data_IF_605485245031
#
_entry.id   IF_605485245031
#
_cell.length_a   1.000
_cell.length_b   1.000
_cell.length_c   1.000
_cell.angle_alpha   90.00
_cell.angle_beta   90.00
_cell.angle_gamma   90.00
#
_symmetry.space_group_name_H-M   'P 1'
#
loop_
_entity.id
_entity.type
_entity.pdbx_description
1 polymer ?
#
# COMPACT_ATOMS: atom_id res chain seq x y z
N UNK A 1 2.00 -1.65 -27.83
CA UNK A 1 2.51 -2.61 -26.85
C UNK A 1 1.96 -1.87 -25.66
N UNK A 2 1.41 -2.57 -24.29
CA UNK A 2 1.03 -1.77 -23.25
C UNK A 2 2.31 -1.80 -22.25
N UNK A 3 3.13 -0.91 -22.48
CA UNK A 3 4.17 -1.16 -21.55
C UNK A 3 3.47 0.41 -20.39
N UNK A 4 4.19 -0.22 -19.54
CA UNK A 4 3.48 0.66 -18.29
C UNK A 4 4.86 1.87 -17.88
N UNK A 5 5.93 1.69 -18.55
CA UNK A 5 6.38 2.96 -18.49
C UNK A 5 6.03 4.38 -19.65
N UNK A 6 5.04 4.03 -20.65
CA UNK A 6 4.65 5.17 -21.29
C UNK A 6 2.91 5.86 -20.98
N UNK A 7 2.85 6.66 -20.65
CA UNK A 7 1.86 7.09 -19.90
C UNK A 7 0.62 7.56 -21.12
N UNK A 8 -0.39 7.00 -21.41
CA UNK A 8 -0.96 7.65 -21.95
C UNK A 8 -1.90 8.64 -21.83
N UNK A 9 -1.32 9.76 -22.63
CA UNK A 9 -1.67 10.99 -22.70
C UNK A 9 -3.49 11.64 -21.94
N UNK A 10 -4.38 11.11 -22.71
CA UNK A 10 -5.59 10.56 -22.32
C UNK A 10 -6.42 10.14 -21.08
N UNK A 11 -4.93 9.76 -20.08
CA UNK A 11 -5.56 9.85 -19.07
C UNK A 11 -5.27 11.10 -17.60
N UNK A 12 -5.31 12.11 -18.60
CA UNK A 12 -4.54 13.26 -17.66
C UNK A 12 -6.89 14.08 -18.01
N UNK A 13 -7.56 13.22 -18.55
CA UNK A 13 -8.70 13.61 -18.94
C UNK A 13 -9.99 12.79 -18.66
N UNK A 14 -9.23 11.89 -17.85
CA UNK A 14 -9.96 10.95 -17.12
C UNK A 14 -10.61 11.34 -15.77
N UNK A 15 -11.55 11.05 -15.59
CA UNK A 15 -12.67 11.34 -14.16
C UNK A 15 -10.97 10.68 -12.94
N UNK A 16 -10.53 9.65 -12.92
CA UNK A 16 -9.78 9.38 -11.83
C UNK A 16 -7.86 9.23 -12.87
N UNK A 17 -7.14 9.99 -13.24
CA UNK A 17 -6.09 10.11 -13.95
C UNK A 17 -5.42 9.16 -13.29
N UNK A 18 -4.89 9.05 -11.86
CA UNK A 18 -4.34 8.17 -11.03
C UNK A 18 -4.25 6.74 -11.02
N UNK A 19 -5.54 6.38 -11.30
CA UNK A 19 -5.78 5.05 -12.15
C UNK A 19 -5.32 4.42 -13.52
N UNK A 20 -5.05 5.49 -14.06
CA UNK A 20 -4.41 5.45 -15.26
C UNK A 20 -5.38 4.07 -15.99
N UNK A 21 -6.58 4.90 -16.33
CA UNK A 21 -7.94 3.87 -16.81
C UNK A 21 -7.71 3.14 -18.22
N UNK A 22 -7.22 4.03 -19.02
CA UNK A 22 -6.35 3.85 -20.78
C UNK A 22 -5.91 3.35 -20.74
N UNK A 23 -5.11 2.86 -20.01
CA UNK A 23 -3.17 1.61 -20.05
C UNK A 23 -4.31 0.38 -19.56
N UNK A 24 -5.31 0.40 -18.26
CA UNK A 24 -6.05 -0.97 -18.40
C UNK A 24 -6.94 -1.01 -19.83
N UNK A 25 -7.12 -0.28 -20.36
CA UNK A 25 -8.35 -0.55 -21.81
C UNK A 25 -6.91 -0.90 -22.75
N UNK A 26 -5.79 -1.30 -22.66
CA UNK A 26 -5.01 -1.42 -23.74
C UNK A 26 -4.77 -2.61 -23.25
N UNK A 27 -4.71 -3.08 -21.81
CA UNK A 27 -4.72 -4.66 -21.48
C UNK A 27 -6.17 -5.36 -21.82
N UNK A 28 -7.67 -4.61 -21.81
CA UNK A 28 -8.08 -5.61 -22.12
C UNK A 28 -8.24 -5.68 -23.75
N UNK A 29 -8.20 -4.50 -24.58
CA UNK A 29 -8.18 -4.83 -26.01
C UNK A 29 -6.95 -5.74 -26.70
N UNK A 30 -5.93 -6.08 -26.01
CA UNK A 30 -4.62 -7.41 -25.80
C UNK A 30 -5.54 -8.29 -25.63
N UNK A 31 -5.93 -8.52 -24.40
CA UNK A 31 -6.48 -10.10 -24.01
C UNK A 31 -7.54 -10.43 -24.62
N UNK A 32 -8.51 -9.36 -25.03
CA UNK A 32 -9.37 -9.74 -25.68
C UNK A 32 -9.13 -10.59 -27.27
N UNK A 33 -8.30 -9.85 -27.79
CA UNK A 33 -7.88 -9.96 -28.80
C UNK A 33 -7.34 -11.66 -29.39
N UNK A 34 -6.02 -11.68 -27.69
CA UNK A 34 -5.35 -13.21 -28.23
C UNK A 34 -6.11 -13.93 -28.10
N UNK A 35 -7.25 -14.08 -26.58
CA UNK A 35 -8.00 -15.31 -26.15
C UNK A 35 -9.10 -15.04 -26.67
N UNK A 36 -9.70 -14.42 -27.46
CA UNK A 36 -11.22 -14.43 -28.11
C UNK A 36 -12.23 -14.46 -26.60
N UNK A 37 -11.84 -14.04 -25.87
CA UNK A 37 -12.96 -13.60 -24.54
C UNK A 37 -12.92 -12.23 -24.45
N UNK A 38 -13.78 -11.70 -24.19
CA UNK A 38 -14.28 -10.17 -23.88
C UNK A 38 -14.13 -10.17 -22.71
N UNK A 39 -13.85 -9.13 -22.16
CA UNK A 39 -13.44 -8.32 -20.49
C UNK A 39 -13.68 -6.97 -20.77
N UNK A 40 -13.96 -6.74 -19.37
CA UNK A 40 -13.97 -5.29 -19.05
C UNK A 40 -12.47 -4.82 -18.03
N UNK A 41 -12.39 -3.16 -18.20
CA UNK A 41 -11.36 -2.93 -17.16
C UNK A 41 -11.49 -3.13 -15.69
N UNK A 42 -12.71 -3.56 -15.30
CA UNK A 42 -13.21 -4.02 -13.86
C UNK A 42 -13.21 -5.82 -13.98
N UNK A 43 -13.19 -6.24 -14.83
CA UNK A 43 -12.91 -7.90 -14.66
C UNK A 43 -11.46 -8.04 -14.72
N UNK A 44 -10.68 -7.12 -15.15
CA UNK A 44 -8.98 -7.06 -15.16
C UNK A 44 -8.71 -6.79 -14.01
N UNK A 45 -9.26 -5.73 -13.34
CA UNK A 45 -9.19 -5.55 -12.11
C UNK A 45 -9.12 -6.38 -10.50
N UNK A 46 -10.42 -6.88 -10.74
CA UNK A 46 -11.11 -8.21 -10.34
C UNK A 46 -10.48 -9.52 -10.19
N UNK A 47 -9.70 -9.49 -11.45
CA UNK A 47 -9.02 -10.57 -11.12
C UNK A 47 -7.36 -10.50 -10.95
N UNK A 48 -6.69 -9.10 -10.83
CA UNK A 48 -5.88 -8.95 -10.27
C UNK A 48 -5.91 -8.80 -8.82
N UNK A 49 -7.14 -8.35 -8.05
CA UNK A 49 -7.38 -8.75 -6.71
C UNK A 49 -7.19 -10.04 -6.36
N UNK A 50 -7.91 -10.72 -7.42
CA UNK A 50 -7.81 -12.65 -6.88
C UNK A 50 -6.64 -13.50 -6.76
N UNK A 51 -5.28 -12.37 -7.58
CA UNK A 51 -4.57 -12.87 -7.21
C UNK A 51 -3.05 -12.73 -6.63
N UNK A 52 -3.93 -11.16 -6.16
CA UNK A 52 -3.06 -10.61 -5.62
C UNK A 52 -3.13 -11.04 -3.89
N UNK A 53 -4.49 -11.42 -2.97
CA UNK A 53 -4.70 -11.84 -1.96
C UNK A 53 -4.31 -13.38 -1.78
N UNK A 54 -4.73 -14.43 -2.99
CA UNK A 54 -3.84 -15.55 -2.96
C UNK A 54 -2.49 -15.33 -2.89
N UNK A 55 -1.78 -15.20 -3.59
CA UNK A 55 -0.51 -14.47 -3.03
C UNK A 55 -0.23 -14.00 -1.59
N UNK A 56 -0.69 -13.04 -0.88
CA UNK A 56 -0.81 -12.43 0.22
C UNK A 56 -1.13 -13.91 1.31
N UNK A 57 -1.91 -15.07 0.86
CA UNK A 57 -2.34 -15.91 1.57
C UNK A 57 -0.60 -17.34 1.41
N UNK A 58 -0.48 -17.11 0.32
CA UNK A 58 0.57 -17.93 -0.12
C UNK A 58 1.92 -17.75 1.12
N UNK A 59 2.35 -15.95 0.97
CA UNK A 59 3.32 -15.60 1.31
C UNK A 59 3.09 -15.84 3.14
N UNK A 60 1.57 -16.13 3.65
CA UNK A 60 1.49 -16.48 5.42
C UNK A 60 0.98 -17.58 5.19
N UNK A 61 1.42 -18.69 4.67
CA UNK A 61 1.87 -20.25 4.92
C UNK A 61 3.33 -20.59 4.73
N UNK A 62 4.07 -19.63 4.06
CA UNK A 62 5.11 -19.87 4.16
C UNK A 62 6.24 -19.19 5.39
N UNK A 63 5.62 -18.22 6.25
CA UNK A 63 6.27 -17.95 7.72
C UNK A 63 6.01 -15.68 7.19
N UNK A 64 5.71 -15.39 6.28
CA UNK A 64 5.97 -14.30 5.85
C UNK A 64 4.52 -13.18 5.48
N UNK A 65 4.37 -12.21 5.57
CA UNK A 65 3.19 -10.97 5.44
C UNK A 65 2.02 -10.67 6.14
N UNK A 66 2.08 -11.42 7.49
CA UNK A 66 1.86 -10.84 8.88
C UNK A 66 2.17 -9.30 8.94
N UNK A 67 1.69 -8.42 9.80
CA UNK A 67 1.62 -6.67 9.52
C UNK A 67 3.34 -6.44 9.76
N UNK A 68 4.04 -7.33 11.40
CA UNK A 68 5.68 -7.23 11.18
C UNK A 68 6.27 -7.10 9.81
N UNK A 69 5.89 -7.58 8.78
CA UNK A 69 6.51 -7.88 7.32
C UNK A 69 5.95 -6.29 6.65
N UNK A 70 4.86 -5.80 6.85
CA UNK A 70 4.92 -4.95 5.91
C UNK A 70 4.90 -3.67 6.69
N UNK A 71 6.05 -3.94 7.84
CA UNK A 71 7.04 -2.50 8.16
C UNK A 71 7.90 -1.72 7.17
N UNK A 72 8.09 -0.77 7.50
CA UNK A 72 8.78 -0.03 6.05
C UNK A 72 10.27 0.17 7.06
N UNK A 73 11.56 0.50 6.45
CA UNK A 73 13.14 0.34 7.25
C UNK A 73 12.86 1.62 8.26
N UNK A 74 13.54 1.68 9.38
CA UNK A 74 13.13 2.52 10.45
C UNK A 74 13.71 4.16 9.60
N UNK A 75 15.31 3.58 9.03
CA UNK A 75 15.31 5.02 8.30
C UNK A 75 14.70 5.59 7.40
N UNK A 76 13.48 5.11 7.24
CA UNK A 76 12.68 5.78 6.47
C UNK A 76 11.73 6.74 7.36
N UNK A 77 12.00 6.69 8.47
CA UNK A 77 10.55 7.16 9.14
C UNK A 77 10.81 8.56 10.02
N UNK A 78 12.07 8.91 9.61
CA UNK A 78 13.02 10.33 9.45
C UNK A 78 14.32 10.31 9.66
N UNK A 79 14.71 11.66 9.69
CA UNK A 79 16.10 11.98 10.05
C UNK A 79 16.65 11.12 11.05
N UNK A 80 18.17 10.06 10.48
CA UNK A 80 18.42 9.04 11.33
C UNK A 80 19.65 9.91 12.33
N UNK A 81 20.16 10.72 11.35
CA UNK A 81 21.80 11.53 12.22
C UNK A 81 21.37 12.95 12.42
N UNK A 82 22.10 13.38 13.38
CA UNK A 82 22.03 14.90 13.63
C UNK A 82 22.23 15.96 12.46
N UNK A 83 23.48 15.46 11.65
CA UNK A 83 23.58 16.14 10.65
C UNK A 83 23.00 16.55 9.63
N UNK A 84 21.98 14.83 9.47
CA UNK A 84 21.04 14.94 8.46
C UNK A 84 19.39 15.76 9.06
N UNK A 85 19.34 15.86 10.51
CA UNK A 85 18.40 17.00 10.61
C UNK A 85 19.22 18.51 10.27
N UNK A 86 20.32 18.70 10.74
CA UNK A 86 20.65 19.93 10.10
C UNK A 86 20.88 20.33 8.87
N UNK A 87 21.50 19.07 8.08
CA UNK A 87 21.37 19.25 6.02
C UNK A 87 20.15 19.96 5.71
N UNK A 88 18.93 20.07 6.35
CA UNK A 88 17.57 20.61 5.99
C UNK A 88 16.56 20.80 7.28
N UNK A 89 17.40 21.37 8.10
CA UNK A 89 16.97 22.34 9.55
C UNK A 89 15.61 23.17 8.77
N UNK A 90 15.61 23.86 8.35
CA UNK A 90 14.37 25.07 7.51
C UNK A 90 13.14 23.45 7.42
N UNK A 91 13.31 22.32 6.47
CA UNK A 91 12.49 21.46 5.89
C UNK A 91 12.01 20.69 7.62
N UNK A 92 12.35 20.69 8.23
CA UNK A 92 11.89 19.27 9.70
C UNK A 92 11.53 20.17 10.59
N UNK A 93 12.20 22.01 10.67
CA UNK A 93 11.29 22.87 11.47
C UNK A 93 9.80 23.03 11.21
N UNK A 94 10.04 23.17 9.75
CA UNK A 94 8.47 23.49 9.31
C UNK A 94 7.45 22.64 9.37
N UNK A 95 7.85 21.18 8.78
CA UNK A 95 7.06 20.15 9.56
C UNK A 95 6.49 19.98 10.96
N UNK A 96 7.59 20.56 11.72
CA UNK A 96 7.05 20.26 13.48
C UNK A 96 5.95 21.82 14.03
N UNK A 97 6.31 22.77 13.40
CA UNK A 97 5.27 23.76 13.12
C UNK A 97 4.00 23.44 12.63
N UNK A 98 4.18 23.20 11.22
CA UNK A 98 2.90 22.84 10.32
C UNK A 98 2.12 21.45 10.75
N UNK A 99 2.58 20.79 11.09
CA UNK A 99 1.72 19.30 10.98
C UNK A 99 1.58 18.69 12.58
N UNK A 100 2.70 18.86 13.72
CA UNK A 100 2.29 19.27 14.64
C UNK A 100 2.01 19.98 15.82
N UNK A 101 2.06 21.27 15.17
CA UNK A 101 1.65 22.65 15.69
C UNK A 101 2.85 22.74 17.39
N UNK A 102 4.17 22.20 16.66
CA UNK A 102 5.40 22.44 17.98
C UNK A 102 6.49 23.64 17.52
N UNK A 103 6.55 23.83 18.61
CA UNK A 103 7.98 25.02 18.70
C UNK A 103 9.03 24.42 18.40
N UNK A 104 9.92 24.10 17.33
CA UNK A 104 10.73 23.63 17.33
C UNK A 104 12.14 24.05 17.96
N UNK A 105 12.32 25.71 18.01
CA UNK A 105 13.40 27.02 19.14
C UNK A 105 13.27 26.16 20.11
N UNK A 106 12.36 25.46 20.72
CA UNK A 106 12.46 25.21 22.16
C UNK A 106 12.48 23.36 22.66
N UNK A 107 13.38 22.89 21.20
CA UNK A 107 13.42 21.82 21.31
C UNK A 107 15.10 21.28 20.88
N UNK A 108 15.69 20.10 22.04
CA UNK A 108 16.82 19.86 21.54
C UNK A 108 16.76 19.01 20.16
N UNK A 109 18.01 18.70 19.18
CA UNK A 109 18.12 18.10 18.43
C UNK A 109 17.67 16.80 18.25
N UNK A 110 18.02 16.01 19.46
CA UNK A 110 17.23 14.74 19.36
C UNK A 110 15.50 14.49 19.74
N UNK A 111 15.44 15.41 20.81
CA UNK A 111 14.13 15.62 20.66
C UNK A 111 12.75 16.20 18.87
N UNK A 112 13.61 16.81 18.57
CA UNK A 112 13.35 16.74 17.20
C UNK A 112 13.19 15.92 16.54
N UNK A 113 14.32 14.98 16.39
CA UNK A 113 14.24 14.12 15.24
C UNK A 113 13.41 12.71 15.71
N UNK A 114 13.22 12.47 17.55
CA UNK A 114 12.56 11.81 18.00
C UNK A 114 10.98 12.30 17.66
N UNK A 115 10.61 13.25 17.91
CA UNK A 115 8.97 13.48 17.57
C UNK A 115 8.80 13.09 15.76
N UNK A 116 9.84 13.79 14.69
CA UNK A 116 9.27 13.22 13.76
C UNK A 116 9.48 11.61 13.16
N UNK A 117 10.30 10.91 13.75
CA UNK A 117 10.32 9.53 13.59
C UNK A 117 8.92 8.83 14.30
N UNK A 118 8.80 9.35 15.65
CA UNK A 118 6.95 8.78 16.64
C UNK A 118 5.94 9.20 15.70
N UNK A 119 5.83 10.43 15.35
CA UNK A 119 4.78 10.92 14.21
C UNK A 119 4.96 10.44 12.78
N UNK A 120 5.79 10.03 12.08
CA UNK A 120 6.03 9.20 11.02
C UNK A 120 5.61 8.28 10.92
N UNK A 121 6.34 6.94 11.90
CA UNK A 121 5.72 5.83 12.36
C UNK A 121 4.51 5.68 12.89
N UNK A 122 3.61 6.64 13.54
CA UNK A 122 2.20 6.66 13.82
C UNK A 122 1.40 6.91 12.41
N UNK A 123 1.68 7.90 11.50
CA UNK A 123 0.98 8.00 10.52
C UNK A 123 1.13 6.93 9.36
N UNK A 124 2.21 5.88 9.62
CA UNK A 124 2.46 4.92 8.46
C UNK A 124 1.74 3.96 9.42
N UNK A 125 1.41 3.73 10.43
CA UNK A 125 0.39 2.84 10.85
C UNK A 125 -1.36 2.50 10.73
N UNK A 126 -1.53 4.22 10.85
CA UNK A 126 -2.76 4.31 10.27
C UNK A 126 -2.80 3.96 8.82
N UNK A 127 -2.14 4.61 8.14
CA UNK A 127 -1.91 3.97 6.30
C UNK A 127 -2.45 2.77 6.57
N UNK A 128 -1.60 1.80 7.38
CA UNK A 128 -1.98 0.24 6.78
C UNK A 128 -3.02 -0.15 7.44
N UNK A 129 -3.63 0.55 8.52
CA UNK A 129 -4.73 -0.16 8.89
C UNK A 129 -5.80 0.26 8.10
N UNK A 130 -5.74 1.63 7.79
CA UNK A 130 -6.95 1.77 6.44
C UNK A 130 -6.83 1.12 5.36
N UNK A 131 -4.92 0.52 4.83
CA UNK A 131 -5.78 -0.10 3.56
C UNK A 131 -5.60 -1.63 3.69
N UNK A 132 -5.75 -2.27 5.12
CA UNK A 132 -6.15 -3.50 5.50
C UNK A 132 -7.90 -3.03 5.37
N UNK A 133 -8.63 -2.75 6.01
CA UNK A 133 -9.89 -2.09 6.11
C UNK A 133 -10.03 -2.58 4.69
N UNK A 134 -9.62 -1.37 4.05
CA UNK A 134 -10.38 -0.80 2.41
C UNK A 134 -9.76 -2.53 1.69
N UNK A 135 -8.97 -3.63 2.12
CA UNK A 135 -8.62 -4.84 1.66
C UNK A 135 -9.98 -6.09 1.94
N UNK A 136 -10.73 -5.34 3.56
CA UNK A 136 -10.78 -6.84 3.57
C UNK A 136 -10.22 -7.60 4.18
N UNK A 137 -9.47 -7.09 5.21
CA UNK A 137 -8.14 -8.06 5.95
C UNK A 137 -7.96 -7.69 7.62
N UNK A 138 -7.73 -8.34 8.44
CA UNK A 138 -7.96 -8.26 9.62
C UNK A 138 -6.63 -7.37 10.24
N UNK A 139 -6.57 -6.66 11.35
CA UNK A 139 -5.36 -6.03 11.85
C UNK A 139 -4.34 -7.11 11.64
N UNK A 140 -4.01 -7.72 11.40
CA UNK A 140 -2.89 -8.22 11.47
C UNK A 140 -2.34 -8.35 9.56
N UNK A 141 -3.09 -8.13 8.77
CA UNK A 141 -2.62 -8.27 7.72
C UNK A 141 -2.77 -9.39 6.75
N UNK A 142 -3.99 -10.49 7.94
CA UNK A 142 -4.90 -11.08 7.21
C UNK A 142 -6.10 -11.48 6.43
N UNK A 143 -6.68 -11.24 4.87
CA UNK A 143 -7.73 -11.77 4.44
C UNK A 143 -8.16 -12.28 5.15
N UNK A 144 -9.84 -11.85 5.28
CA UNK A 144 -10.81 -12.59 6.20
C UNK A 144 -11.53 -13.43 5.39
N UNK A 145 -12.02 -14.36 6.04
CA UNK A 145 -12.59 -15.88 5.01
C UNK A 145 -13.85 -14.97 3.98
N UNK A 146 -14.57 -13.93 4.96
CA UNK A 146 -15.61 -13.67 3.93
C UNK A 146 -14.74 -12.74 2.42
N UNK A 147 -13.36 -12.36 2.58
CA UNK A 147 -12.98 -11.64 1.26
C UNK A 147 -12.82 -12.82 0.39
N UNK A 148 -12.02 -14.43 0.81
CA UNK A 148 -11.83 -15.02 0.55
C UNK A 148 -12.54 -15.38 -0.93
N UNK A 149 -13.81 -15.52 -0.05
CA UNK A 149 -15.38 -16.02 -0.28
C UNK A 149 -15.48 -15.51 -1.57
N UNK A 150 -15.68 -13.86 -1.07
CA UNK A 150 -16.15 -12.99 -2.46
C UNK A 150 -15.36 -12.71 -3.70
N UNK A 151 -14.16 -13.14 -3.13
CA UNK A 151 -13.28 -13.64 -4.63
C UNK A 151 -12.94 -15.17 -5.29
N UNK A 152 -13.39 -15.99 -4.69
CA UNK A 152 -14.34 -17.39 -5.03
C UNK A 152 -12.60 -17.90 -4.84
N UNK A 153 -11.98 -17.86 -3.85
CA UNK A 153 -10.41 -18.41 -3.66
C UNK A 153 -10.34 -18.89 -2.32
N UNK A 154 -11.88 -19.30 -1.34
CA UNK A 154 -11.89 -19.74 0.09
C UNK A 154 -11.79 -21.53 -0.33
N UNK A 155 -10.81 -21.76 -1.33
CA UNK A 155 -10.18 -23.24 -1.01
C UNK A 155 -10.12 -23.62 0.17
N UNK A 156 -10.17 -25.09 0.87
CA UNK A 156 -10.03 -25.24 1.95
C UNK A 156 -8.79 -25.15 2.67
N UNK A 157 -7.65 -24.96 1.60
CA UNK A 157 -6.63 -25.01 1.92
C UNK A 157 -5.93 -23.50 2.43
N UNK A 158 -6.55 -22.66 1.35
CA UNK A 158 -6.44 -21.56 1.46
C UNK A 158 -6.79 -20.90 2.43
N UNK A 159 -8.12 -21.09 3.02
CA UNK A 159 -9.29 -20.74 4.19
C UNK A 159 -8.38 -21.38 5.52
N UNK A 160 -7.86 -22.72 5.36
CA UNK A 160 -7.25 -22.98 7.07
C UNK A 160 -6.20 -22.20 6.99
N UNK A 161 -5.15 -21.69 6.55
CA UNK A 161 -3.76 -20.91 6.63
C UNK A 161 -4.28 -19.21 7.59
N UNK A 162 -5.59 -18.97 6.56
CA UNK A 162 -5.76 -17.57 7.14
C UNK A 162 -6.50 -17.95 8.84
N UNK A 163 -7.15 -18.97 8.91
CA UNK A 163 -8.17 -19.32 10.20
C UNK A 163 -6.86 -19.43 11.48
N UNK A 164 -5.80 -20.10 11.29
CA UNK A 164 -4.29 -20.58 12.06
C UNK A 164 -4.16 -18.48 12.62
N UNK A 165 -4.74 -17.39 11.86
CA UNK A 165 -4.47 -15.75 12.33
C UNK A 165 -5.62 -15.09 12.74
N UNK A 166 -6.86 -15.78 12.64
CA UNK A 166 -8.17 -15.02 12.96
C UNK A 166 -8.18 -14.89 14.93
#
# INVERSE_FOLDING_TARGET
>A
MPWNDVVHPKNAESDEPSKIPHHVQNYVDVYSAVTGREVTNQDLVDMSERVYNLQRVFNIRLGYGLRDHDAIPYRSAGPVTEEEYESRAERYDKQLREWLDLNPDEMTIEEKMKTHREYRVDRYEKLIDAVYARRGWNNNGVPTVEKLKSLGIDYPDVVAVVEEHL
#
